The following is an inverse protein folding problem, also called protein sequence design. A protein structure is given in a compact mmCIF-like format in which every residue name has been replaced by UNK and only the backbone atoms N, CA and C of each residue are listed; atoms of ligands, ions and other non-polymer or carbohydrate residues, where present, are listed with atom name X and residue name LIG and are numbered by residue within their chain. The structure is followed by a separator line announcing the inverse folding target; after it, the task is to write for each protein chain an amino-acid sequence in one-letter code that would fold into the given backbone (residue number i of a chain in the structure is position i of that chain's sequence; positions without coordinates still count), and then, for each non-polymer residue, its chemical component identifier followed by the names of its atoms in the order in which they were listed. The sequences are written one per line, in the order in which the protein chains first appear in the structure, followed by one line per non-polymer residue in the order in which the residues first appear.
data_IF_447928873928
#
_entry.id   IF_447928873928
#
_cell.length_a   1.000
_cell.length_b   1.000
_cell.length_c   1.000
_cell.angle_alpha   90.00
_cell.angle_beta   90.00
_cell.angle_gamma   90.00
#
_symmetry.space_group_name_H-M   'P 1'
#
loop_
_entity.id
_entity.type
_entity.pdbx_description
1 polymer ?
#
# COMPACT_ATOMS: atom_id res chain seq x y z
N UNK A 1 23.51 -17.05 31.63
CA UNK A 1 21.81 -17.26 31.91
C UNK A 1 21.52 -17.29 30.08
N UNK A 2 21.23 -18.14 29.58
CA UNK A 2 20.87 -18.56 28.42
C UNK A 2 19.62 -17.70 27.97
N UNK A 3 19.23 -16.88 27.35
CA UNK A 3 18.04 -16.88 26.89
C UNK A 3 17.54 -17.44 25.29
N UNK A 4 16.16 -18.09 24.94
CA UNK A 4 15.67 -18.84 24.27
C UNK A 4 14.41 -18.25 23.77
N UNK A 5 14.78 -17.40 22.54
CA UNK A 5 13.25 -16.86 21.76
C UNK A 5 12.58 -18.36 21.10
N UNK A 6 11.19 -18.24 21.67
CA UNK A 6 10.65 -19.17 20.92
C UNK A 6 8.82 -18.80 20.43
N UNK A 7 8.28 -19.17 19.35
CA UNK A 7 7.44 -18.85 18.02
C UNK A 7 6.24 -19.96 19.13
N UNK A 8 4.98 -19.28 18.81
CA UNK A 8 3.95 -19.90 18.59
C UNK A 8 2.65 -19.15 17.80
N UNK A 9 1.65 -19.68 17.39
CA UNK A 9 1.31 -19.41 16.41
C UNK A 9 -0.07 -19.12 17.31
N UNK A 10 -1.05 -18.72 17.08
CA UNK A 10 -2.60 -18.35 17.39
C UNK A 10 -2.81 -17.32 16.50
N UNK A 11 -4.25 -17.34 16.58
CA UNK A 11 -5.67 -16.62 15.82
C UNK A 11 -6.13 -15.03 16.29
N UNK A 12 -5.44 -14.50 15.61
CA UNK A 12 -5.86 -12.75 15.79
C UNK A 12 -6.98 -12.26 14.49
N UNK A 13 -7.76 -11.58 14.30
CA UNK A 13 -8.90 -10.72 13.84
C UNK A 13 -8.31 -9.39 14.44
N UNK A 14 -8.46 -9.37 12.57
CA UNK A 14 -7.82 -7.75 12.26
C UNK A 14 -9.03 -6.90 11.47
N UNK A 15 -9.01 -5.80 11.58
CA UNK A 15 -10.08 -4.83 10.68
C UNK A 15 -9.75 -4.31 9.49
N UNK A 16 -10.84 -4.08 8.45
CA UNK A 16 -10.23 -2.83 7.68
C UNK A 16 -11.55 -1.58 7.44
N UNK A 17 -11.57 -0.77 6.45
CA UNK A 17 -12.76 -0.10 6.67
C UNK A 17 -12.83 -0.28 5.13
N UNK A 18 -13.74 0.03 4.89
CA UNK A 18 -14.43 -0.05 3.02
C UNK A 18 -15.36 1.58 2.76
N UNK A 19 -15.40 2.44 2.03
CA UNK A 19 -15.74 3.61 1.46
C UNK A 19 -16.45 3.14 0.05
N UNK A 20 -17.67 3.77 0.30
CA UNK A 20 -18.97 3.34 -0.88
C UNK A 20 -19.15 2.09 -0.96
N UNK A 21 -20.01 1.44 -1.87
CA UNK A 21 -20.79 0.39 -1.91
C UNK A 21 -20.30 -0.40 -3.26
N UNK A 22 -20.28 -1.63 -3.32
CA UNK A 22 -19.71 -2.64 -4.48
C UNK A 22 -20.94 -2.47 -5.10
N UNK A 23 -20.99 -2.29 -6.39
CA UNK A 23 -22.36 -2.54 -7.06
C UNK A 23 -22.37 -3.04 -8.70
N UNK A 24 -23.13 -2.74 -9.38
CA UNK A 24 -22.85 -2.88 -11.22
C UNK A 24 -22.05 -2.24 -11.61
N UNK A 25 -21.92 -1.11 -10.91
CA UNK A 25 -21.72 0.26 -11.49
C UNK A 25 -19.95 0.56 -11.51
N UNK A 26 -19.97 -0.08 -10.25
CA UNK A 26 -18.18 0.03 -9.95
C UNK A 26 -17.16 -0.40 -10.98
N UNK A 27 -16.20 0.45 -11.46
CA UNK A 27 -15.39 0.13 -12.63
C UNK A 27 -13.99 0.43 -11.98
N UNK A 28 -13.48 0.31 -10.49
CA UNK A 28 -12.07 0.67 -9.74
C UNK A 28 -12.73 0.17 -8.01
N UNK A 29 -11.83 -1.32 -8.05
CA UNK A 29 -11.65 -1.49 -6.22
C UNK A 29 -10.35 -1.28 -6.33
N UNK A 30 -10.16 -0.02 -4.88
CA UNK A 30 -9.04 0.04 -4.48
C UNK A 30 -8.51 -0.28 -2.98
N UNK A 31 -7.48 -1.12 -3.10
CA UNK A 31 -6.87 -1.34 -1.98
C UNK A 31 -5.98 -1.10 -1.65
N UNK A 32 -5.81 0.02 -0.40
CA UNK A 32 -5.04 1.11 -0.05
C UNK A 32 -4.41 0.95 1.76
N UNK A 33 -3.00 0.88 1.58
CA UNK A 33 -2.07 0.85 2.63
C UNK A 33 -1.78 1.96 3.17
N UNK A 34 -2.24 2.39 4.39
CA UNK A 34 -1.69 3.56 4.96
C UNK A 34 -0.66 3.78 5.68
N UNK A 35 -0.25 4.83 5.80
CA UNK A 35 1.25 5.12 6.21
C UNK A 35 1.36 5.07 7.84
N UNK A 36 2.35 5.01 8.49
CA UNK A 36 3.08 4.95 9.75
C UNK A 36 2.55 6.18 10.74
N UNK A 37 1.74 5.71 11.99
CA UNK A 37 0.99 6.66 12.43
C UNK A 37 -0.28 6.87 12.11
N UNK A 38 -0.87 6.63 11.23
CA UNK A 38 -2.29 6.00 10.65
C UNK A 38 -2.62 4.87 10.92
N UNK A 39 -4.65 5.32 11.22
CA UNK A 39 -5.79 4.32 11.37
C UNK A 39 -6.10 4.46 9.87
N UNK A 40 -6.66 2.99 9.48
CA UNK A 40 -7.49 3.03 7.86
C UNK A 40 -8.90 3.82 7.92
N UNK A 41 -9.28 4.08 9.29
CA UNK A 41 -10.50 4.86 9.20
C UNK A 41 -10.05 6.56 9.31
N UNK A 42 -8.85 6.58 9.38
CA UNK A 42 -8.96 8.26 8.87
C UNK A 42 -8.40 8.49 7.38
N UNK A 43 -7.32 7.33 7.03
CA UNK A 43 -6.84 7.29 6.35
C UNK A 43 -7.64 7.42 4.74
N UNK A 44 -8.91 6.16 5.05
CA UNK A 44 -9.77 5.81 3.76
C UNK A 44 -10.08 7.35 3.39
N UNK A 45 -10.61 8.55 4.18
CA UNK A 45 -11.41 9.63 3.75
C UNK A 45 -9.96 10.90 2.90
N UNK A 46 -9.11 10.10 2.18
CA UNK A 46 -8.60 10.89 1.35
C UNK A 46 -9.12 10.66 -0.09
N UNK A 47 -9.78 9.51 -0.19
CA UNK A 47 -10.44 9.09 -1.51
C UNK A 47 -12.11 9.17 -1.35
N UNK A 48 -12.64 10.37 -0.42
CA UNK A 48 -13.77 10.69 -0.57
C UNK A 48 -14.40 11.30 -1.55
N UNK A 49 -13.56 11.93 -2.60
CA UNK A 49 -13.94 12.98 -3.44
C UNK A 49 -13.75 12.02 -4.91
N UNK A 50 -13.38 10.71 -4.91
CA UNK A 50 -13.61 9.82 -6.04
C UNK A 50 -15.00 9.72 -6.38
N UNK A 51 -15.60 9.43 -7.74
CA UNK A 51 -16.90 9.46 -7.73
C UNK A 51 -17.29 7.55 -7.01
N UNK A 52 -18.40 8.44 -6.65
CA UNK A 52 -18.56 7.31 -5.32
C UNK A 52 -19.11 5.56 -6.23
N UNK A 53 -19.87 6.10 -7.37
CA UNK A 53 -20.62 4.47 -8.02
C UNK A 53 -19.60 4.04 -8.81
N UNK A 54 -18.22 4.89 -8.76
CA UNK A 54 -17.62 3.59 -9.88
C UNK A 54 -16.68 3.29 -9.00
N UNK A 55 -15.75 3.84 -7.56
CA UNK A 55 -15.11 3.42 -7.07
C UNK A 55 -15.39 2.79 -5.44
N UNK A 56 -14.75 2.09 -5.60
CA UNK A 56 -15.09 1.01 -4.05
C UNK A 56 -13.74 0.87 -3.45
N UNK A 57 -13.34 1.53 -1.99
CA UNK A 57 -12.45 1.82 -1.50
C UNK A 57 -12.18 0.73 0.02
N UNK A 58 -11.17 -0.30 -0.05
CA UNK A 58 -10.51 -0.86 0.77
C UNK A 58 -9.81 -0.34 1.49
N UNK A 59 -9.53 -0.27 2.88
CA UNK A 59 -8.22 0.41 3.77
C UNK A 59 -8.55 -0.74 4.86
N UNK A 60 -6.78 -1.69 4.62
CA UNK A 60 -6.45 -2.05 5.90
C UNK A 60 -6.32 -1.97 7.00
N UNK A 61 -6.00 -2.19 8.32
CA UNK A 61 -5.69 -1.81 8.97
C UNK A 61 -4.29 -2.52 9.30
N UNK A 62 -3.38 -2.01 9.80
CA UNK A 62 -1.97 -2.43 10.53
C UNK A 62 -2.13 -2.81 11.95
N UNK A 63 -1.70 -3.93 11.57
CA UNK A 63 -1.73 -4.88 13.02
C UNK A 63 -1.05 -4.05 14.41
N UNK A 64 0.01 -3.88 14.37
CA UNK A 64 0.74 -2.63 15.37
C UNK A 64 0.26 -1.77 15.97
N UNK A 65 -0.96 -1.72 16.43
CA UNK A 65 -1.24 -0.15 17.08
C UNK A 65 -0.44 0.37 17.92
N UNK A 66 -0.32 1.38 18.52
CA UNK A 66 0.56 2.30 19.42
C UNK A 66 0.24 3.52 19.70
N UNK A 67 0.15 4.17 21.01
CA UNK A 67 0.20 5.36 21.09
C UNK A 67 1.22 6.12 20.57
N UNK A 68 0.62 7.18 19.72
CA UNK A 68 1.45 8.29 19.22
C UNK A 68 2.00 9.30 20.25
N UNK A 69 1.43 9.53 21.42
CA UNK A 69 2.05 11.05 22.19
C UNK A 69 2.07 9.41 23.12
N UNK A 70 2.93 10.73 24.60
CA UNK A 70 2.96 10.12 26.05
C UNK A 70 1.95 10.50 26.94
N UNK A 71 0.89 10.89 26.35
CA UNK A 71 -0.60 11.32 26.60
C UNK A 71 -1.60 10.20 26.49
N UNK A 72 -1.16 9.44 25.87
CA UNK A 72 -2.12 7.88 25.57
C UNK A 72 -3.56 8.11 24.68
N UNK A 73 -3.63 9.45 24.26
CA UNK A 73 -4.58 10.13 23.90
C UNK A 73 -5.40 9.90 22.13
N UNK A 74 -4.03 9.74 21.51
CA UNK A 74 -3.97 9.43 20.20
C UNK A 74 -3.28 8.07 19.72
N UNK A 75 -3.91 7.30 19.22
CA UNK A 75 -3.64 5.63 18.35
C UNK A 75 -3.16 6.07 16.61
N UNK A 76 -1.60 5.26 16.98
CA UNK A 76 -1.45 5.26 14.94
C UNK A 76 -1.48 3.54 14.88
N UNK A 77 -1.07 3.21 13.69
CA UNK A 77 -0.68 1.62 13.52
C UNK A 77 0.28 1.96 12.87
N UNK A 78 1.42 0.84 12.55
CA UNK A 78 2.20 0.60 12.50
C UNK A 78 2.33 -1.13 11.09
N UNK A 79 3.01 -1.31 10.07
CA UNK A 79 3.01 -2.82 9.15
C UNK A 79 3.84 -3.11 10.00
N UNK A 80 4.83 -2.71 9.29
CA UNK A 80 6.17 -3.40 10.27
C UNK A 80 7.36 -2.63 10.84
N UNK A 81 7.91 -3.40 11.39
CA UNK A 81 9.33 -2.45 12.42
C UNK A 81 10.49 -3.55 12.02
N UNK A 82 11.58 -2.81 12.50
CA UNK A 82 12.96 -3.74 12.29
C UNK A 82 12.59 -5.05 12.68
N UNK A 83 11.94 -5.36 14.43
CA UNK A 83 12.16 -6.25 15.04
C UNK A 83 10.82 -7.50 13.91
N UNK A 84 11.55 -8.91 14.04
CA UNK A 84 10.84 -9.73 13.33
C UNK A 84 10.34 -9.55 11.69
N UNK A 85 10.82 -8.84 11.25
CA UNK A 85 10.61 -8.35 10.15
C UNK A 85 9.97 -9.55 9.25
N UNK A 86 11.02 -10.53 8.99
CA UNK A 86 10.47 -11.46 8.11
C UNK A 86 8.81 -12.07 8.27
N UNK A 87 8.87 -12.89 9.59
CA UNK A 87 7.73 -13.12 10.35
C UNK A 87 6.33 -12.58 10.10
N UNK A 88 6.63 -11.55 10.61
CA UNK A 88 5.76 -10.10 10.75
C UNK A 88 5.58 -9.90 9.30
N UNK A 89 6.06 -9.70 8.36
CA UNK A 89 5.54 -9.85 6.76
C UNK A 89 4.62 -10.81 6.32
N UNK A 90 4.95 -12.42 6.49
CA UNK A 90 4.34 -13.39 6.49
C UNK A 90 2.98 -13.18 7.20
N UNK A 91 2.87 -13.03 8.38
CA UNK A 91 1.86 -12.24 9.24
C UNK A 91 0.73 -10.96 8.23
N UNK A 92 1.08 -10.46 7.85
CA UNK A 92 0.41 -9.19 7.31
C UNK A 92 -0.21 -9.88 5.36
N UNK A 93 0.86 -10.27 5.03
CA UNK A 93 0.64 -10.81 3.20
C UNK A 93 -0.16 -12.10 3.66
N UNK A 94 -0.45 -12.97 4.99
CA UNK A 94 -2.00 -13.87 5.07
C UNK A 94 -2.83 -13.22 5.27
N UNK A 95 -2.72 -11.95 6.42
CA UNK A 95 -4.17 -11.72 6.62
C UNK A 95 -4.47 -10.48 5.08
N UNK A 96 -3.82 -10.11 3.87
CA UNK A 96 -4.10 -9.17 2.86
C UNK A 96 -4.80 -10.55 2.09
N UNK A 97 -4.31 -11.76 2.14
CA UNK A 97 -4.93 -12.77 0.65
C UNK A 97 -6.46 -13.32 1.57
N UNK A 98 -6.37 -13.64 2.99
CA UNK A 98 -7.96 -13.15 3.43
C UNK A 98 -8.90 -12.45 3.77
N UNK A 99 -8.45 -10.97 3.42
CA UNK A 99 -9.22 -9.91 2.99
C UNK A 99 -9.41 -10.00 1.36
N UNK A 100 -8.53 -10.15 0.62
CA UNK A 100 -8.75 -10.17 -0.72
C UNK A 100 -10.09 -11.24 -0.74
N UNK A 101 -9.56 -12.44 -0.43
CA UNK A 101 -10.24 -13.88 -0.47
C UNK A 101 -11.99 -13.23 0.11
N UNK A 102 -11.99 -12.50 1.14
CA UNK A 102 -13.40 -12.05 1.79
C UNK A 102 -14.40 -11.35 0.84
N UNK A 103 -13.67 -10.25 0.09
CA UNK A 103 -14.19 -9.20 -1.18
C UNK A 103 -14.40 -9.78 -2.48
N UNK A 104 -15.85 -10.37 -2.18
CA UNK A 104 -16.32 -10.64 -3.76
C UNK A 104 -16.03 -9.57 -5.14
N UNK A 105 -14.92 -9.06 -5.23
CA UNK A 105 -14.67 -8.33 -6.38
C UNK A 105 -15.13 -8.59 -7.87
N UNK A 106 -16.24 -8.13 -8.67
CA UNK A 106 -16.84 -8.77 -9.84
C UNK A 106 -15.49 -8.38 -11.03
N UNK A 107 -15.48 -9.56 -11.89
CA UNK A 107 -14.20 -9.82 -12.90
C UNK A 107 -14.37 -8.08 -13.52
N UNK A 108 -15.12 -7.38 -13.83
CA UNK A 108 -15.67 -5.88 -14.54
C UNK A 108 -14.61 -5.12 -14.06
N UNK A 109 -14.14 -5.21 -12.65
CA UNK A 109 -13.75 -4.18 -11.97
C UNK A 109 -11.93 -4.31 -12.25
N UNK A 110 -11.61 -3.05 -12.10
CA UNK A 110 -10.07 -2.68 -12.21
C UNK A 110 -9.64 -2.53 -11.01
N UNK A 111 -8.45 -3.61 -10.52
CA UNK A 111 -8.05 -3.79 -9.07
C UNK A 111 -6.90 -2.72 -9.40
N UNK A 112 -6.55 -2.18 -8.20
CA UNK A 112 -6.13 -0.99 -7.91
C UNK A 112 -5.12 -1.22 -6.55
N UNK A 113 -3.65 -1.37 -6.98
CA UNK A 113 -3.57 -1.22 -5.48
C UNK A 113 -2.25 -0.14 -4.99
N UNK A 114 -2.58 0.83 -4.03
CA UNK A 114 -1.75 1.75 -3.18
C UNK A 114 -1.52 1.49 -2.14
N UNK A 115 0.13 2.08 -1.77
CA UNK A 115 1.09 2.03 -0.83
C UNK A 115 1.23 3.68 -0.85
N UNK A 116 1.11 4.04 0.98
CA UNK A 116 1.68 5.37 1.18
C UNK A 116 2.42 5.18 2.31
N UNK A 117 3.65 6.16 1.55
CA UNK A 117 4.69 5.69 2.85
C UNK A 117 5.11 4.32 3.27
N UNK A 118 4.85 3.76 4.64
CA UNK A 118 5.29 2.91 5.02
C UNK A 118 4.59 1.58 4.32
N UNK A 119 3.02 1.88 4.19
CA UNK A 119 2.03 1.12 3.06
C UNK A 119 2.84 0.81 1.65
N UNK A 120 3.84 1.80 1.23
CA UNK A 120 4.59 1.37 -0.32
C UNK A 120 5.01 -0.03 -0.24
N UNK A 121 5.65 -0.04 1.00
CA UNK A 121 6.51 -1.41 1.40
C UNK A 121 5.38 -3.22 1.12
N UNK A 122 4.59 -2.97 1.91
CA UNK A 122 3.19 -3.56 1.83
C UNK A 122 2.43 -3.65 0.59
N UNK A 123 2.44 -2.87 -0.14
CA UNK A 123 1.99 -3.37 -1.50
C UNK A 123 2.58 -3.72 -2.24
N UNK A 124 3.84 -3.42 -1.90
CA UNK A 124 4.82 -3.94 -2.97
C UNK A 124 5.36 -5.28 -2.65
N UNK A 125 5.36 -5.71 -1.32
CA UNK A 125 5.47 -7.17 -0.97
C UNK A 125 4.39 -8.41 -1.43
N UNK A 126 2.97 -7.48 -1.04
CA UNK A 126 1.84 -8.34 -1.21
C UNK A 126 1.58 -8.41 -2.43
N UNK A 127 1.67 -7.54 -3.37
CA UNK A 127 1.45 -7.67 -4.98
C UNK A 127 2.74 -8.76 -5.46
N UNK A 128 4.24 -9.06 -5.00
CA UNK A 128 5.05 -9.50 -5.16
C UNK A 128 5.48 -11.02 -4.98
N UNK A 129 4.79 -11.45 -3.85
CA UNK A 129 4.61 -12.61 -3.35
C UNK A 129 2.97 -13.53 -3.52
N UNK A 130 1.77 -12.74 -3.20
CA UNK A 130 1.18 -13.25 -3.72
C UNK A 130 0.41 -13.20 -5.55
N UNK A 131 1.41 -12.93 -6.00
CA UNK A 131 0.80 -12.45 -7.37
C UNK A 131 -0.27 -12.00 -7.83
N UNK A 132 -0.73 -10.79 -6.95
CA UNK A 132 -2.03 -10.83 -7.14
C UNK A 132 -2.11 -9.91 -8.75
N UNK A 133 -3.19 -9.95 -9.32
CA UNK A 133 -3.80 -9.83 -10.28
C UNK A 133 -4.48 -8.75 -10.44
N UNK A 134 -3.43 -7.35 -10.33
CA UNK A 134 -4.03 -6.14 -10.84
C UNK A 134 -3.79 -5.41 -12.18
N UNK A 135 -4.78 -3.99 -12.21
CA UNK A 135 -4.37 -3.14 -13.21
C UNK A 135 -3.68 -2.19 -13.07
N UNK A 136 -3.36 -1.67 -11.86
CA UNK A 136 -2.49 -0.59 -11.19
C UNK A 136 -1.58 -0.82 -9.81
N UNK A 137 -0.60 -0.52 -10.29
CA UNK A 137 -0.17 -0.37 -8.78
C UNK A 137 0.40 0.92 -8.38
N UNK A 138 0.56 1.54 -7.19
CA UNK A 138 1.08 2.79 -6.84
C UNK A 138 1.70 3.04 -5.73
N UNK A 139 2.92 3.07 -6.04
CA UNK A 139 3.74 3.51 -4.64
C UNK A 139 3.65 5.17 -4.83
N UNK A 140 2.93 5.38 -3.47
CA UNK A 140 3.01 7.11 -3.17
C UNK A 140 3.85 7.49 -1.84
N UNK A 141 4.56 8.34 -2.23
CA UNK A 141 5.84 9.00 -1.17
C UNK A 141 6.17 7.96 -0.19
N UNK A 142 7.01 6.99 -0.68
CA UNK A 142 7.34 5.57 0.34
C UNK A 142 8.25 4.54 -0.64
N UNK A 143 9.33 3.91 0.18
CA UNK A 143 10.32 3.34 -0.72
C UNK A 143 10.09 2.20 -1.19
N UNK A 144 10.36 1.61 -2.39
CA UNK A 144 10.23 -0.28 -2.31
C UNK A 144 11.70 -0.90 -1.82
N UNK A 145 10.87 -1.96 -1.49
CA UNK A 145 11.90 -2.93 -0.17
C UNK A 145 13.04 -3.44 -0.98
N UNK A 146 14.19 -3.29 -0.67
CA UNK A 146 15.33 -3.80 -1.47
C UNK A 146 15.35 -5.15 -2.07
N UNK A 147 14.83 -6.23 -0.95
CA UNK A 147 14.92 -7.51 -1.76
C UNK A 147 13.87 -8.03 -2.82
N UNK A 148 12.98 -7.05 -3.28
CA UNK A 148 12.37 -6.62 -4.76
C UNK A 148 13.62 -6.92 -5.24
N UNK A 149 12.85 -8.54 -6.48
CA UNK A 149 13.55 -7.86 -7.59
C UNK A 149 12.69 -8.26 -9.00
N UNK A 150 13.42 -7.95 -10.19
CA UNK A 150 12.49 -7.87 -11.51
C UNK A 150 11.58 -8.76 -11.50
N UNK A 151 12.11 -9.96 -11.68
CA UNK A 151 11.31 -11.33 -11.55
C UNK A 151 10.19 -11.16 -11.04
N UNK A 152 10.66 -10.83 -9.38
CA UNK A 152 8.75 -10.41 -8.78
C UNK A 152 7.45 -9.68 -9.15
N UNK A 153 7.80 -8.98 -10.48
CA UNK A 153 7.33 -8.06 -10.96
C UNK A 153 6.95 -8.48 -12.29
N UNK A 154 7.60 -9.43 -13.14
CA UNK A 154 7.16 -10.03 -14.30
C UNK A 154 5.71 -10.11 -14.68
N UNK A 155 5.06 -10.48 -14.20
CA UNK A 155 4.25 -10.93 -14.28
C UNK A 155 3.01 -9.45 -14.69
N UNK A 156 3.44 -9.04 -13.89
CA UNK A 156 2.12 -7.21 -14.53
C UNK A 156 3.24 -6.90 -15.65
N UNK A 157 4.20 -7.01 -15.99
CA UNK A 157 4.71 -5.85 -17.05
C UNK A 157 3.66 -7.02 -18.22
N UNK A 158 3.39 -8.14 -18.30
CA UNK A 158 2.70 -8.91 -18.96
C UNK A 158 1.82 -8.85 -19.43
N UNK A 159 1.10 -8.20 -18.21
CA UNK A 159 -0.78 -8.17 -18.44
C UNK A 159 -0.60 -6.42 -18.23
N UNK A 160 0.34 -5.84 -18.89
CA UNK A 160 0.71 -4.32 -18.91
C UNK A 160 -0.62 -3.09 -17.79
N UNK A 161 -0.02 -3.94 -16.80
CA UNK A 161 -0.36 -3.41 -15.46
C UNK A 161 0.11 -2.15 -15.24
N UNK A 162 -0.56 -0.97 -14.73
CA UNK A 162 0.17 0.56 -14.81
C UNK A 162 1.18 0.48 -13.45
N UNK A 163 2.28 1.11 -13.74
CA UNK A 163 3.18 1.45 -12.66
C UNK A 163 3.04 2.52 -12.47
N UNK A 164 2.83 3.43 -11.20
CA UNK A 164 3.21 4.74 -10.86
C UNK A 164 3.76 4.79 -9.30
N UNK A 165 4.85 5.89 -9.90
CA UNK A 165 5.53 6.50 -8.62
C UNK A 165 5.02 8.16 -8.09
N UNK A 166 4.47 8.50 -7.33
CA UNK A 166 4.36 9.75 -6.49
C UNK A 166 5.08 10.17 -5.92
N UNK A 167 5.19 11.33 -6.09
CA UNK A 167 6.12 12.15 -4.70
C UNK A 167 5.70 13.50 -4.96
N UNK A 168 6.31 13.94 -3.61
CA UNK A 168 6.38 15.46 -3.57
C UNK A 168 7.62 15.98 -3.58
N UNK A 169 7.41 17.04 -4.03
CA UNK A 169 8.73 17.27 -4.53
C UNK A 169 9.78 18.25 -3.46
N UNK A 170 8.40 18.43 -2.41
CA UNK A 170 9.13 18.84 -1.14
C UNK A 170 9.11 18.29 -0.10
N UNK A 171 9.00 16.75 -0.20
CA UNK A 171 9.05 15.64 0.53
C UNK A 171 10.79 15.71 1.60
N UNK A 172 9.83 16.10 2.61
CA UNK A 172 11.12 16.20 4.20
C UNK A 172 11.90 14.58 4.21
N UNK A 173 11.08 13.36 3.93
CA UNK A 173 12.15 11.96 3.78
C UNK A 173 12.65 11.90 2.90
N UNK A 174 12.23 12.48 1.63
CA UNK A 174 12.94 11.86 0.19
C UNK A 174 14.29 13.28 0.10
N UNK A 175 15.33 12.56 0.61
CA UNK A 175 16.69 13.15 0.07
C UNK A 175 16.45 12.90 -1.54
N UNK A 176 17.09 14.02 -2.31
CA UNK A 176 18.44 13.61 -3.55
C UNK A 176 18.24 12.34 -3.90
N UNK A 177 19.74 11.61 -2.96
CA UNK A 177 20.29 10.62 -3.03
C UNK A 177 19.28 9.41 -2.65
N UNK A 178 18.10 9.46 -2.18
CA UNK A 178 17.02 8.59 -1.99
C UNK A 178 16.10 8.42 -3.21
N UNK A 179 15.58 9.69 -3.71
CA UNK A 179 15.14 9.89 -4.72
C UNK A 179 15.90 9.33 -6.13
N UNK A 180 16.75 9.29 -5.95
CA UNK A 180 18.00 9.13 -7.06
C UNK A 180 17.97 7.16 -7.03
N UNK A 181 17.98 6.93 -6.32
CA UNK A 181 17.96 5.38 -5.86
C UNK A 181 16.23 4.75 -6.08
N UNK A 182 15.23 5.36 -5.91
CA UNK A 182 13.94 4.71 -5.74
C UNK A 182 13.74 4.71 -7.31
N UNK A 183 14.21 5.75 -7.99
CA UNK A 183 14.29 6.05 -9.37
C UNK A 183 14.68 4.80 -10.14
N UNK A 184 15.94 4.52 -10.28
CA UNK A 184 17.06 3.45 -10.34
C UNK A 184 16.56 2.22 -10.23
N UNK A 185 15.82 2.16 -9.15
CA UNK A 185 14.98 0.46 -8.76
C UNK A 185 13.72 0.34 -9.16
N UNK A 186 12.99 1.64 -9.72
CA UNK A 186 11.81 1.39 -10.31
C UNK A 186 12.12 1.37 -12.05
N UNK A 187 12.92 1.85 -12.39
CA UNK A 187 13.84 1.56 -13.57
C UNK A 187 14.00 -0.21 -13.85
N UNK A 188 14.83 -0.45 -12.85
CA UNK A 188 15.20 -2.14 -12.95
C UNK A 188 13.93 -2.82 -12.74
N UNK A 189 13.06 -2.73 -11.65
CA UNK A 189 12.20 -3.80 -11.39
C UNK A 189 10.86 -3.86 -12.67
N UNK A 190 10.72 -2.54 -13.19
CA UNK A 190 9.47 -2.23 -14.16
C UNK A 190 10.04 -2.48 -15.49
N UNK A 191 11.33 -2.60 -15.62
CA UNK A 191 11.81 -2.40 -17.53
C UNK A 191 11.85 -0.97 -17.93
N UNK A 192 12.02 0.24 -16.88
CA UNK A 192 11.31 1.93 -17.55
C UNK A 192 9.73 1.71 -17.95
N UNK A 193 9.30 1.06 -17.97
CA UNK A 193 7.49 1.09 -17.69
C UNK A 193 6.75 1.38 -16.55
N UNK A 194 7.19 1.83 -15.54
CA UNK A 194 6.97 2.63 -14.41
C UNK A 194 6.81 4.36 -14.97
N UNK A 195 5.68 4.79 -14.83
CA UNK A 195 5.43 6.24 -14.52
C UNK A 195 5.70 7.28 -13.50
N UNK A 196 7.09 8.45 -13.26
CA UNK A 196 6.89 9.18 -12.26
C UNK A 196 6.21 10.39 -11.85
N UNK A 197 5.38 10.54 -10.96
CA UNK A 197 4.49 11.85 -10.91
C UNK A 197 5.10 12.87 -9.91
N UNK A 198 5.42 13.99 -9.99
CA UNK A 198 5.72 14.70 -8.85
C UNK A 198 4.76 15.72 -9.04
N UNK A 199 4.18 16.43 -7.78
CA UNK A 199 3.08 17.01 -7.23
C UNK A 199 4.27 17.91 -6.12
N UNK A 200 3.75 19.19 -6.59
CA UNK A 200 4.03 20.29 -5.87
C UNK A 200 3.61 20.47 -4.03
N UNK A 201 4.50 19.83 -3.27
CA UNK A 201 4.10 19.33 -1.45
C UNK A 201 4.87 18.91 -1.47
N UNK A 202 4.61 18.52 0.24
CA UNK A 202 5.69 17.59 0.54
C UNK A 202 5.02 15.62 1.05
N UNK A 203 5.22 15.64 2.39
CA UNK A 203 5.00 14.05 2.42
C UNK A 203 3.36 13.91 2.86
N UNK A 204 2.52 13.96 1.93
CA UNK A 204 1.44 13.99 1.81
C UNK A 204 0.31 13.32 0.92
N UNK A 205 -0.86 13.43 1.15
CA UNK A 205 -1.98 12.68 -0.27
C UNK A 205 -2.38 13.82 -0.75
N UNK A 206 -2.77 14.21 -1.70
CA UNK A 206 -3.67 15.22 -2.39
C UNK A 206 -4.45 14.32 -3.06
N UNK A 207 -5.59 14.54 -3.15
CA UNK A 207 -6.70 14.18 -3.28
C UNK A 207 -7.14 14.80 -5.07
N UNK A 208 -6.22 15.91 -5.18
CA UNK A 208 -6.39 16.13 -6.76
C UNK A 208 -5.24 14.96 -7.37
N UNK A 209 -4.48 14.71 -6.93
CA UNK A 209 -3.27 13.74 -7.60
C UNK A 209 -4.36 12.72 -7.66
N UNK A 210 -4.95 11.63 -6.32
CA UNK A 210 -5.89 10.74 -6.27
C UNK A 210 -6.72 10.70 -7.55
N UNK A 211 -8.00 11.94 -7.76
CA UNK A 211 -8.39 11.57 -9.11
C UNK A 211 -7.88 11.74 -10.37
N UNK A 212 -6.33 12.13 -10.73
CA UNK A 212 -6.01 11.72 -11.70
C UNK A 212 -5.20 10.57 -12.24
N UNK A 213 -5.24 9.92 -11.01
CA UNK A 213 -4.66 8.46 -10.38
C UNK A 213 -5.54 7.55 -11.54
N UNK A 214 -7.07 7.88 -11.64
CA UNK A 214 -8.15 6.52 -12.44
C UNK A 214 -7.71 6.67 -13.86
N UNK A 215 -6.97 7.53 -14.35
CA UNK A 215 -6.61 7.40 -15.68
C UNK A 215 -5.92 6.76 -16.13
#
# INVERSE_FOLDING_TARGET
MELKENQISYTATNTYCALNILSEKTKNVWIVFHGIGFLSRYFIKYFNELPKEENYIIAPQAPSKYYLNKDFKHVGASWLTKENTVLETGNVLNYMDNLLASEKIPAHCRLIVLGFSQGVSIAARWTAKSKIDLDQLIFYAGGIPEELTPEDFKFLLTKNAKIKLVLGNKDEFISESRLQREKEKLKSLFNGKAELINFDGGHEIKKDILINLIT
#
